data_IF_838148643137
#
_entry.id   IF_838148643137
#
_cell.length_a   1.000
_cell.length_b   1.000
_cell.length_c   1.000
_cell.angle_alpha   90.00
_cell.angle_beta   90.00
_cell.angle_gamma   90.00
#
_symmetry.space_group_name_H-M   'P 1'
#
loop_
_entity.id
_entity.type
_entity.pdbx_description
1 polymer ?
#
# COMPACT_ATOMS: atom_id res chain seq x y z
N UNK A 1 7.47 -29.12 2.70
CA UNK A 1 6.24 -29.01 1.24
C UNK A 1 5.59 -28.41 2.17
N UNK A 2 5.13 -26.88 1.71
CA UNK A 2 3.63 -25.99 1.92
C UNK A 2 2.66 -27.16 1.49
N UNK A 3 1.51 -27.24 2.21
CA UNK A 3 0.50 -27.75 1.68
C UNK A 3 -0.09 -26.96 0.64
N UNK A 4 -0.17 -27.28 -0.57
CA UNK A 4 -1.42 -26.42 -1.67
C UNK A 4 -2.69 -26.59 -1.17
N UNK A 5 -2.91 -25.66 -0.44
CA UNK A 5 -4.75 -25.17 0.34
C UNK A 5 -5.26 -24.48 -1.01
N UNK A 6 -6.04 -25.20 -1.52
CA UNK A 6 -6.55 -24.09 -2.33
C UNK A 6 -8.06 -23.63 -2.71
N UNK A 7 -7.62 -22.39 -1.24
CA UNK A 7 -8.47 -21.42 -1.08
C UNK A 7 -8.93 -20.43 -2.41
N UNK A 8 -10.21 -20.47 -2.71
CA UNK A 8 -10.80 -19.63 -3.16
C UNK A 8 -10.49 -18.00 -3.40
N UNK A 9 -10.26 -17.08 -4.84
CA UNK A 9 -10.05 -15.55 -4.77
C UNK A 9 -10.74 -14.85 -3.63
N UNK A 10 -12.13 -15.48 -3.45
CA UNK A 10 -12.66 -14.51 -2.17
C UNK A 10 -11.79 -15.11 -0.55
N UNK A 11 -11.35 -15.97 -0.48
CA UNK A 11 -11.33 -16.50 0.42
C UNK A 11 -10.00 -16.15 0.91
N UNK A 12 -9.14 -16.04 -0.67
CA UNK A 12 -7.64 -15.28 0.31
C UNK A 12 -7.70 -14.16 0.17
N UNK A 13 -9.33 -13.16 -0.20
CA UNK A 13 -8.92 -11.54 -0.45
C UNK A 13 -9.59 -11.49 1.51
N UNK A 14 -10.30 -12.10 2.07
CA UNK A 14 -10.91 -12.73 3.42
C UNK A 14 -9.93 -12.59 4.05
N UNK A 15 -9.10 -13.51 4.35
CA UNK A 15 -7.89 -13.51 4.79
C UNK A 15 -7.00 -12.76 4.91
N UNK A 16 -6.95 -11.92 3.65
CA UNK A 16 -5.87 -10.80 3.54
C UNK A 16 -6.25 -9.39 4.20
N UNK A 17 -7.92 -9.23 4.36
CA UNK A 17 -8.63 -7.93 5.18
C UNK A 17 -8.40 -8.43 6.62
N UNK A 18 -8.54 -9.64 6.97
CA UNK A 18 -8.56 -10.17 8.67
C UNK A 18 -7.27 -10.01 8.76
N UNK A 19 -6.45 -10.31 8.47
CA UNK A 19 -4.96 -10.40 8.71
C UNK A 19 -4.47 -8.70 8.96
N UNK A 20 -4.67 -8.18 8.06
CA UNK A 20 -4.92 -6.38 7.65
C UNK A 20 -5.17 -5.72 9.61
N UNK A 21 -6.88 -6.70 9.58
CA UNK A 21 -7.44 -5.84 10.85
C UNK A 21 -6.80 -5.98 11.96
N UNK A 22 -5.95 -7.09 11.96
CA UNK A 22 -6.06 -7.79 13.35
C UNK A 22 -4.87 -7.56 13.59
N UNK A 23 -4.01 -6.40 12.25
CA UNK A 23 -2.74 -6.13 12.95
C UNK A 23 -1.26 -6.74 12.55
N UNK A 24 -1.45 -8.24 12.12
CA UNK A 24 -0.67 -9.41 12.04
C UNK A 24 -0.20 -9.27 10.62
N UNK A 25 1.25 -8.26 10.45
CA UNK A 25 1.52 -8.03 9.00
C UNK A 25 2.53 -9.19 8.52
N UNK A 26 3.23 -9.85 9.92
CA UNK A 26 4.14 -10.66 9.45
C UNK A 26 3.45 -12.13 9.14
N UNK A 27 2.18 -12.39 9.55
CA UNK A 27 1.61 -13.32 9.17
C UNK A 27 1.07 -13.47 8.12
N UNK A 28 0.78 -11.84 7.75
CA UNK A 28 0.02 -11.58 6.51
C UNK A 28 1.41 -11.91 5.26
N UNK A 29 2.69 -11.70 5.74
CA UNK A 29 3.81 -11.71 4.47
C UNK A 29 3.96 -13.26 4.18
N UNK A 30 3.73 -13.73 5.31
CA UNK A 30 3.88 -15.77 4.99
C UNK A 30 3.17 -16.26 4.43
N UNK A 31 1.35 -15.35 4.82
CA UNK A 31 0.23 -16.05 4.04
C UNK A 31 0.68 -15.29 2.09
N UNK A 32 0.69 -14.38 2.24
CA UNK A 32 0.64 -13.91 0.70
C UNK A 32 2.30 -14.54 0.20
N UNK A 33 3.55 -14.98 0.79
CA UNK A 33 4.54 -15.30 -0.03
C UNK A 33 3.79 -17.43 -0.54
N UNK A 34 2.95 -17.94 0.52
CA UNK A 34 2.29 -19.46 0.24
C UNK A 34 1.89 -19.39 -0.75
N UNK A 35 0.71 -18.46 -1.32
CA UNK A 35 0.08 -18.15 -1.59
C UNK A 35 0.88 -18.82 -3.40
N UNK A 36 -0.40 -19.61 -4.26
CA UNK A 36 -0.02 -20.25 -5.70
C UNK A 36 0.37 -19.15 -6.62
N UNK A 37 1.26 -19.83 -8.01
CA UNK A 37 1.58 -18.51 -8.59
C UNK A 37 0.27 -18.35 -9.65
N UNK A 38 -0.88 -17.88 -9.40
CA UNK A 38 -1.97 -17.85 -9.86
C UNK A 38 -2.02 -16.12 -10.45
N UNK A 39 -2.00 -16.19 -11.67
CA UNK A 39 -1.89 -14.23 -11.97
C UNK A 39 -3.31 -13.98 -12.07
N UNK A 40 -4.66 -14.42 -11.93
CA UNK A 40 -5.56 -13.56 -11.53
C UNK A 40 -5.48 -13.83 -10.01
N UNK A 41 -5.15 -14.22 -9.17
CA UNK A 41 -5.18 -13.92 -7.67
C UNK A 41 -4.47 -13.03 -7.16
N UNK A 42 -3.28 -12.65 -8.00
CA UNK A 42 -2.13 -11.74 -7.90
C UNK A 42 -2.55 -10.13 -8.24
N UNK A 43 -3.73 -10.38 -9.51
CA UNK A 43 -3.96 -9.13 -9.90
C UNK A 43 -5.68 -8.69 -8.79
N UNK A 44 -5.91 -9.60 -7.81
CA UNK A 44 -6.91 -9.12 -6.86
C UNK A 44 -6.73 -8.17 -5.77
N UNK A 45 -7.66 -7.19 -5.93
CA UNK A 45 -7.37 -5.94 -5.32
C UNK A 45 -7.10 -6.08 -3.86
N UNK A 46 -7.19 -7.02 -3.20
CA UNK A 46 -7.38 -7.40 -1.68
C UNK A 46 -5.88 -8.21 -1.89
N UNK A 47 -5.48 -8.58 -2.46
CA UNK A 47 -4.18 -9.32 -2.86
C UNK A 47 -3.42 -8.12 -2.50
N UNK A 48 -3.42 -7.12 -3.68
CA UNK A 48 -2.83 -6.34 -4.04
C UNK A 48 -2.33 -5.24 -2.74
N UNK A 49 -3.33 -5.06 -2.19
CA UNK A 49 -3.62 -3.85 -1.09
C UNK A 49 -2.62 -4.78 0.25
N UNK A 50 -2.61 -5.66 0.36
CA UNK A 50 -2.18 -6.60 1.13
C UNK A 50 -0.49 -6.46 1.45
N UNK A 51 -0.02 -6.95 -0.31
CA UNK A 51 0.87 -7.03 -0.65
C UNK A 51 1.98 -5.03 -0.39
N UNK A 52 1.03 -4.39 -0.99
CA UNK A 52 1.30 -2.92 -0.18
C UNK A 52 1.75 -2.67 0.93
N UNK A 53 0.84 -2.93 1.94
CA UNK A 53 0.96 -3.23 2.88
C UNK A 53 2.52 -3.60 3.43
N UNK A 54 2.75 -4.91 3.41
CA UNK A 54 3.86 -5.91 3.72
C UNK A 54 4.91 -4.83 3.41
N UNK A 55 5.11 -4.63 2.43
CA UNK A 55 6.03 -4.27 1.83
C UNK A 55 6.13 -2.56 2.48
N UNK A 56 5.33 -1.57 2.50
CA UNK A 56 5.26 -0.35 3.56
C UNK A 56 5.96 -1.36 5.04
N UNK A 57 5.49 -1.83 5.56
CA UNK A 57 5.82 -2.62 6.93
C UNK A 57 7.56 -2.78 7.06
N UNK A 58 8.03 -3.33 5.57
CA UNK A 58 9.21 -3.94 5.49
C UNK A 58 10.51 -3.09 5.27
N UNK A 59 10.32 -1.33 5.42
CA UNK A 59 10.58 -0.54 4.46
C UNK A 59 10.75 -0.67 3.10
N UNK A 60 10.01 -1.58 2.39
CA UNK A 60 10.74 -2.01 0.76
C UNK A 60 9.57 -1.14 -0.20
N UNK A 61 10.25 0.18 0.01
CA UNK A 61 9.23 1.29 -0.64
C UNK A 61 9.57 1.64 -1.80
N UNK A 62 10.20 0.93 -2.81
CA UNK A 62 10.41 0.64 -4.17
C UNK A 62 8.98 -0.37 -4.52
N UNK A 63 8.98 -1.71 -4.02
CA UNK A 63 7.94 -2.22 -4.28
C UNK A 63 6.58 -1.73 -3.93
N UNK A 64 6.24 -0.97 -3.16
CA UNK A 64 5.16 -0.26 -2.51
C UNK A 64 4.91 0.66 -3.52
N UNK A 65 5.61 1.34 -4.28
CA UNK A 65 5.17 2.46 -5.21
C UNK A 65 4.95 1.61 -6.60
N UNK A 66 5.67 0.48 -7.05
CA UNK A 66 5.89 -0.58 -8.20
C UNK A 66 4.40 -0.74 -8.11
N UNK A 67 3.46 -1.56 -6.96
CA UNK A 67 2.20 -2.02 -6.52
C UNK A 67 1.21 -1.02 -7.12
N UNK A 68 1.46 0.54 -6.02
CA UNK A 68 0.38 1.38 -6.34
C UNK A 68 0.68 1.98 -7.57
N UNK A 69 1.90 2.31 -8.26
CA UNK A 69 1.61 2.44 -9.38
C UNK A 69 0.99 2.31 -10.66
N UNK A 70 1.11 0.64 -10.27
CA UNK A 70 0.88 -0.36 -11.61
C UNK A 70 -0.74 -0.35 -11.94
N UNK A 71 -1.42 -1.01 -10.96
CA UNK A 71 -2.87 -1.12 -10.79
C UNK A 71 -3.93 -0.33 -10.26
N UNK A 72 -4.85 -0.22 -10.72
CA UNK A 72 -6.06 0.88 -10.90
C UNK A 72 -6.60 -0.17 -9.39
N UNK A 73 -7.16 0.97 -8.30
CA UNK A 73 -7.52 0.53 -7.21
C UNK A 73 -8.82 0.89 -6.71
N UNK A 74 -9.77 0.50 -6.83
CA UNK A 74 -11.87 0.95 -5.94
C UNK A 74 -11.10 2.56 -5.27
N UNK A 75 -12.01 3.50 -5.71
CA UNK A 75 -11.68 4.18 -4.31
C UNK A 75 -12.15 4.28 -2.57
N UNK A 76 -12.74 2.69 -2.38
CA UNK A 76 -13.16 2.41 -1.12
C UNK A 76 -11.33 2.13 -0.64
N UNK A 77 -10.41 1.72 -1.11
CA UNK A 77 -8.89 1.52 -0.99
C UNK A 77 -8.18 2.87 -0.58
N UNK A 78 -8.62 3.78 -1.78
CA UNK A 78 -7.97 4.93 -1.87
C UNK A 78 -7.35 5.53 -0.80
N UNK A 79 -8.05 5.70 0.09
CA UNK A 79 -7.24 6.23 1.13
C UNK A 79 -6.61 6.08 2.49
N UNK A 80 -6.87 4.62 2.20
CA UNK A 80 -5.38 3.58 2.75
C UNK A 80 -4.16 3.91 2.37
N UNK A 81 -4.10 3.82 1.05
CA UNK A 81 -3.00 3.79 -0.14
C UNK A 81 -2.45 5.29 -0.03
N UNK A 82 -3.19 5.99 -0.36
CA UNK A 82 -2.75 7.10 -0.39
C UNK A 82 -1.86 7.61 1.31
N UNK A 83 -2.38 6.99 2.05
CA UNK A 83 -1.59 7.37 3.50
C UNK A 83 -0.21 6.61 3.36
N UNK A 84 -0.15 5.11 2.24
CA UNK A 84 0.41 4.39 2.57
C UNK A 84 1.83 5.44 1.83
N UNK A 85 1.35 5.43 0.89
CA UNK A 85 2.22 6.36 -0.52
C UNK A 85 3.08 7.42 0.33
N UNK A 86 1.94 8.49 0.82
CA UNK A 86 2.46 9.48 1.45
C UNK A 86 3.52 9.41 2.68
N UNK A 87 3.32 8.29 3.52
CA UNK A 87 3.79 8.49 4.72
C UNK A 87 5.44 7.37 4.48
N UNK A 88 5.54 6.86 2.97
CA UNK A 88 6.78 6.43 2.65
C UNK A 88 7.68 7.50 1.93
N UNK A 89 7.45 8.34 1.38
CA UNK A 89 7.95 9.45 0.80
C UNK A 89 8.58 10.40 2.10
N UNK A 90 7.41 10.50 3.40
CA UNK A 90 8.18 11.41 3.99
C UNK A 90 9.31 10.66 5.31
N UNK A 91 9.17 9.36 5.36
CA UNK A 91 9.83 8.57 5.96
C UNK A 91 11.56 8.69 5.26
N UNK A 92 11.53 8.72 3.72
CA UNK A 92 12.61 8.34 3.09
C UNK A 92 13.00 9.73 3.03
N UNK A 93 12.47 10.68 3.17
CA UNK A 93 13.20 12.59 2.89
C UNK A 93 13.21 12.33 3.88
N UNK A 94 12.86 11.99 5.47
CA UNK A 94 13.14 12.13 6.75
C UNK A 94 14.33 11.34 7.13
N UNK A 95 14.82 10.30 6.10
CA UNK A 95 16.52 9.39 6.69
C UNK A 95 16.92 9.87 6.21
N UNK A 96 16.63 10.50 5.16
CA UNK A 96 17.86 11.32 3.91
C UNK A 96 18.02 12.71 4.42
N UNK A 97 17.27 13.45 5.63
CA UNK A 97 17.43 14.71 6.13
C UNK A 97 18.14 14.60 7.07
N UNK A 98 18.17 13.09 8.08
CA UNK A 98 18.71 12.94 9.34
C UNK A 98 17.52 13.71 10.59
N UNK A 99 16.07 13.87 9.99
CA UNK A 99 15.63 15.11 10.74
C UNK A 99 14.22 15.09 10.72
N UNK A 100 13.10 14.75 11.50
CA UNK A 100 11.68 14.99 10.92
C UNK A 100 11.31 16.14 10.00
N UNK A 101 10.38 15.69 9.25
CA UNK A 101 9.83 17.05 8.42
C UNK A 101 8.79 17.29 8.88
N UNK A 102 8.77 19.23 9.69
CA UNK A 102 7.93 20.03 9.58
C UNK A 102 7.01 20.22 8.37
N UNK A 103 5.59 20.79 8.28
CA UNK A 103 4.41 21.15 7.79
C UNK A 103 5.11 21.71 6.23
N UNK A 104 5.78 22.37 6.47
CA UNK A 104 6.77 22.63 4.57
C UNK A 104 7.77 21.59 3.79
N UNK A 105 7.95 20.92 4.75
CA UNK A 105 8.82 19.54 4.35
C UNK A 105 7.68 18.76 3.58
N UNK A 106 6.91 18.17 4.58
CA UNK A 106 5.72 17.49 3.89
C UNK A 106 5.18 18.05 2.63
N UNK A 107 4.57 19.34 3.05
CA UNK A 107 4.22 20.28 1.38
C UNK A 107 5.21 19.67 0.19
N UNK A 108 6.60 20.34 0.49
CA UNK A 108 7.29 19.79 -0.25
C UNK A 108 7.82 18.31 -0.96
N UNK A 109 7.32 17.49 -0.29
CA UNK A 109 7.48 16.06 -0.64
C UNK A 109 6.03 15.82 -1.06
N UNK A 110 4.87 16.41 -0.69
CA UNK A 110 3.94 16.43 -2.09
C UNK A 110 3.52 16.73 -3.01
N UNK A 111 4.35 17.62 -3.06
CA UNK A 111 4.38 18.13 -4.46
C UNK A 111 5.43 17.30 -5.70
N UNK A 112 6.42 17.00 -4.92
CA UNK A 112 7.48 16.41 -5.90
C UNK A 112 7.17 14.51 -6.05
N UNK A 113 6.17 14.58 -5.19
CA UNK A 113 5.46 13.09 -5.19
C UNK A 113 4.24 13.12 -5.11
N UNK A 114 3.62 13.59 -5.94
CA UNK A 114 2.02 13.41 -6.26
C UNK A 114 1.62 12.20 -6.25
N UNK A 115 -0.06 12.08 -5.93
CA UNK A 115 -0.62 11.09 -5.94
C UNK A 115 -0.70 10.11 -6.89
N UNK A 116 -0.67 8.69 -7.16
CA UNK A 116 -0.53 8.62 -8.94
C UNK A 116 -2.29 7.91 -8.79
N UNK A 117 -2.34 7.93 -10.11
CA UNK A 117 -4.24 8.11 -10.88
C UNK A 117 -4.82 6.82 -10.34
N UNK A 118 -4.11 5.89 -10.43
CA UNK A 118 -4.55 4.40 -9.84
C UNK A 118 -4.95 5.03 -8.42
N UNK A 119 -4.38 5.25 -7.40
CA UNK A 119 -4.90 5.59 -6.21
C UNK A 119 -5.93 6.94 -5.68
N UNK A 120 -5.79 7.91 -6.51
CA UNK A 120 -6.19 9.10 -6.74
C UNK A 120 -7.35 9.63 -8.02
N UNK A 121 -8.44 9.77 -8.10
CA UNK A 121 -9.61 10.09 -9.01
C UNK A 121 -9.13 11.62 -9.56
N UNK A 122 -8.41 12.71 -8.57
CA UNK A 122 -8.14 13.61 -8.88
C UNK A 122 -9.21 15.01 -8.54
N UNK A 123 -9.74 14.36 -7.15
CA UNK A 123 -10.81 15.45 -6.13
C UNK A 123 -9.39 16.11 -5.90
N UNK A 124 -9.75 17.75 -6.12
CA UNK A 124 -8.57 18.02 -5.14
C UNK A 124 -9.05 18.52 -3.97
N UNK A 125 -8.40 17.94 -2.99
CA UNK A 125 -8.52 18.76 -1.71
C UNK A 125 -8.24 20.33 -1.68
N UNK A 126 -8.88 21.09 -2.25
CA UNK A 126 -9.36 22.70 -1.55
C UNK A 126 -8.86 23.18 -0.16
N UNK A 127 -7.43 22.95 0.14
CA UNK A 127 -6.55 23.67 1.29
C UNK A 127 -6.99 25.43 0.88
N UNK A 128 -8.69 25.52 0.91
CA UNK A 128 -9.14 26.76 1.71
C UNK A 128 -8.24 27.03 3.36
N UNK A 129 -6.85 28.26 2.52
CA UNK A 129 -6.53 28.60 4.47
C UNK A 129 -7.86 29.69 4.72
N UNK A 130 -8.55 29.65 5.80
CA UNK A 130 -9.18 30.61 5.80
C UNK A 130 -8.39 31.89 7.03
#
# INVERSE_FOLDING_TARGET
>A
MLPTFGFTQEQVAYVCEVLQQGGNIERLGRFLWSLPACEHLHKNESVLKAKAVVAFHRGNFRELYKILESHQFSPHNHAKLQQLWLKAHYIEAEKLRGRPLGAVGKYRVRRKFPLPRSIWDGEETSYCFK
#
